data_IF_867846047523
#
_entry.id   IF_867846047523
#
_cell.length_a   1.000
_cell.length_b   1.000
_cell.length_c   1.000
_cell.angle_alpha   90.00
_cell.angle_beta   90.00
_cell.angle_gamma   90.00
#
_symmetry.space_group_name_H-M   'P 1'
#
loop_
_entity.id
_entity.type
_entity.pdbx_description
1 polymer ?
#
# COMPACT_ATOMS: atom_id res chain seq x y z
N UNK A 1 3.85 -17.99 -17.57
CA UNK A 1 2.09 -18.09 -18.04
C UNK A 1 0.99 -18.10 -16.74
N UNK A 2 1.31 -18.26 -15.26
CA UNK A 2 0.82 -18.05 -14.31
C UNK A 2 0.88 -17.36 -13.26
N UNK A 3 1.57 -16.22 -13.85
CA UNK A 3 2.10 -15.31 -12.69
C UNK A 3 2.40 -13.84 -13.69
N UNK A 4 1.79 -13.60 -14.63
CA UNK A 4 1.49 -12.16 -15.68
C UNK A 4 -0.11 -11.59 -14.84
N UNK A 5 -0.27 -10.64 -14.57
CA UNK A 5 -1.18 -9.65 -13.98
C UNK A 5 -2.40 -10.00 -15.29
N UNK A 6 -3.15 -10.06 -15.45
CA UNK A 6 -4.47 -10.10 -16.05
C UNK A 6 -4.37 -8.63 -17.16
N UNK A 7 -5.18 -9.10 -18.84
CA UNK A 7 -4.42 -7.93 -19.50
C UNK A 7 -5.90 -6.69 -18.89
N UNK A 8 -7.05 -7.60 -18.44
CA UNK A 8 -8.02 -6.75 -17.85
C UNK A 8 -7.28 -5.53 -16.99
N UNK A 9 -6.53 -5.75 -16.39
CA UNK A 9 -5.80 -4.88 -15.05
C UNK A 9 -4.68 -3.99 -15.77
N UNK A 10 -5.27 -3.10 -16.09
CA UNK A 10 -4.42 -1.71 -16.43
C UNK A 10 -3.12 -1.89 -15.46
N UNK A 11 -1.80 -1.55 -15.81
CA UNK A 11 -0.95 -1.24 -14.43
C UNK A 11 -0.35 -0.12 -15.07
N UNK A 12 -0.62 1.20 -14.47
CA UNK A 12 0.01 2.27 -15.34
C UNK A 12 2.05 2.06 -14.69
N UNK A 13 2.62 3.20 -15.40
CA UNK A 13 3.95 3.33 -15.06
C UNK A 13 4.81 3.35 -13.31
N UNK A 14 3.43 4.12 -13.13
CA UNK A 14 3.77 4.90 -11.44
C UNK A 14 3.39 3.68 -10.88
N UNK A 15 2.65 2.54 -11.44
CA UNK A 15 2.01 1.42 -9.97
C UNK A 15 3.78 0.59 -9.52
N UNK A 16 3.58 0.32 -8.57
CA UNK A 16 4.86 -0.22 -7.90
C UNK A 16 4.50 -1.60 -7.62
N UNK A 17 5.32 -2.56 -8.56
CA UNK A 17 5.10 -4.17 -8.34
C UNK A 17 6.24 -4.64 -7.29
N UNK A 18 5.43 -5.45 -6.35
CA UNK A 18 6.13 -6.44 -4.92
C UNK A 18 5.93 -7.49 -5.66
N UNK A 19 6.88 -8.25 -5.58
CA UNK A 19 7.35 -9.78 -6.14
C UNK A 19 6.75 -10.37 -4.06
N UNK A 20 6.18 -11.52 -4.14
CA UNK A 20 5.74 -12.09 -2.80
C UNK A 20 6.29 -13.43 -3.10
N UNK A 21 6.21 -14.16 -2.12
CA UNK A 21 7.21 -15.78 -2.11
C UNK A 21 6.29 -16.14 -0.70
N UNK A 22 5.54 -15.71 -0.45
CA UNK A 22 4.58 -16.19 0.50
C UNK A 22 2.86 -15.66 0.77
N UNK A 23 2.07 -16.22 1.37
CA UNK A 23 1.05 -15.41 1.42
C UNK A 23 0.77 -14.09 1.51
N UNK A 24 1.15 -13.53 2.61
CA UNK A 24 1.57 -12.51 3.30
C UNK A 24 2.38 -11.31 2.04
N UNK A 25 1.67 -10.19 1.52
CA UNK A 25 3.02 -9.30 0.76
C UNK A 25 4.21 -8.86 1.48
N UNK A 26 4.19 -8.75 2.89
CA UNK A 26 4.98 -7.85 3.97
C UNK A 26 6.15 -9.07 4.37
N UNK A 27 6.29 -10.38 4.03
CA UNK A 27 7.13 -11.04 4.96
C UNK A 27 8.39 -11.36 3.57
N UNK A 28 9.02 -10.75 3.72
CA UNK A 28 10.88 -11.43 3.14
C UNK A 28 10.19 -10.00 1.38
N UNK A 29 9.58 -9.05 1.90
CA UNK A 29 9.48 -8.13 0.70
C UNK A 29 9.63 -6.79 1.04
N UNK A 30 9.84 -6.16 0.25
CA UNK A 30 9.87 -4.29 -0.17
C UNK A 30 8.61 -3.17 0.57
N UNK A 31 7.53 -4.23 1.19
CA UNK A 31 6.61 -3.83 0.77
C UNK A 31 6.01 -2.82 2.00
N UNK A 32 6.84 -2.28 2.98
CA UNK A 32 6.15 -2.05 4.34
C UNK A 32 6.99 -1.20 3.97
N UNK A 33 8.66 -0.96 3.53
CA UNK A 33 9.64 -0.11 2.88
C UNK A 33 9.02 0.99 1.84
N UNK A 34 7.99 0.22 1.03
CA UNK A 34 7.99 1.36 -0.10
C UNK A 34 6.97 2.27 0.67
N UNK A 35 5.99 1.45 1.44
CA UNK A 35 4.83 2.56 1.80
C UNK A 35 5.05 3.27 2.78
N UNK A 36 5.92 2.69 3.65
CA UNK A 36 6.21 4.36 4.30
C UNK A 36 7.14 5.10 3.90
N UNK A 37 8.09 5.12 2.66
CA UNK A 37 8.59 6.04 2.04
C UNK A 37 7.14 6.62 0.95
N UNK A 38 6.25 6.18 0.82
CA UNK A 38 4.91 6.93 0.39
C UNK A 38 4.40 7.89 1.26
N UNK A 39 4.24 7.88 2.93
CA UNK A 39 3.99 8.28 3.74
C UNK A 39 2.20 7.74 3.76
N UNK A 40 2.08 6.52 3.49
CA UNK A 40 0.98 5.85 3.25
C UNK A 40 0.33 5.31 4.98
N UNK A 41 -0.54 5.40 5.41
CA UNK A 41 -1.34 5.09 6.44
C UNK A 41 -2.23 4.44 6.15
N UNK A 42 -2.91 4.17 5.54
CA UNK A 42 -4.23 3.90 5.01
C UNK A 42 -4.08 2.54 3.71
N UNK A 43 -4.78 1.40 3.76
CA UNK A 43 -4.37 0.46 2.71
C UNK A 43 -5.37 -0.13 2.31
N UNK A 44 -6.19 -0.23 1.08
CA UNK A 44 -6.97 -0.67 0.25
C UNK A 44 -6.94 -1.77 0.05
N UNK A 45 -7.43 -2.86 0.23
CA UNK A 45 -7.57 -4.85 0.32
C UNK A 45 -8.04 -5.17 -1.03
N UNK A 46 -8.00 -5.95 -2.21
CA UNK A 46 -8.36 -6.12 -3.17
C UNK A 46 -8.03 -7.17 -3.99
N UNK A 47 -8.47 -8.36 -4.97
CA UNK A 47 -7.81 -9.20 -5.42
C UNK A 47 -8.06 -10.98 -4.75
N UNK A 48 -7.23 -11.87 -5.10
CA UNK A 48 -7.95 -13.18 -4.34
C UNK A 48 -6.48 -13.92 -4.26
N UNK A 49 -6.22 -15.12 -3.34
CA UNK A 49 -7.85 -15.17 -2.41
C UNK A 49 -8.46 -14.38 -1.13
N UNK A 50 -9.30 -14.17 -1.11
CA UNK A 50 -9.87 -13.10 -0.02
C UNK A 50 -9.78 -14.11 1.05
N UNK A 51 -9.69 -15.26 1.49
CA UNK A 51 -9.65 -15.70 2.95
C UNK A 51 -8.29 -16.01 3.18
N UNK A 52 -7.13 -16.28 2.42
CA UNK A 52 -5.65 -16.53 2.34
C UNK A 52 -4.95 -15.35 1.97
N UNK A 53 -4.09 -14.81 0.77
CA UNK A 53 -2.99 -14.04 0.58
C UNK A 53 -4.00 -12.25 0.75
N UNK A 54 -4.63 -12.00 0.17
CA UNK A 54 -5.37 -10.99 1.06
C UNK A 54 -5.79 -10.75 2.46
N UNK A 55 -6.25 -11.94 3.42
CA UNK A 55 -6.48 -11.87 4.36
C UNK A 55 -5.05 -12.08 5.58
N UNK A 56 -4.40 -12.68 5.23
CA UNK A 56 -2.99 -12.73 5.10
C UNK A 56 -2.17 -11.49 5.49
N UNK A 57 -2.30 -10.63 3.75
CA UNK A 57 -1.59 -9.10 3.89
C UNK A 57 -2.05 -8.12 4.57
N UNK A 58 -3.82 -8.35 4.80
CA UNK A 58 -4.31 -7.16 5.61
C UNK A 58 -3.88 -7.36 7.10
N UNK A 59 -3.94 -8.82 7.64
CA UNK A 59 -3.97 -9.00 9.21
C UNK A 59 -2.17 -8.08 9.54
N UNK A 60 -1.33 -8.67 8.95
CA UNK A 60 -0.15 -8.18 8.81
C UNK A 60 -0.05 -7.09 8.82
N UNK A 61 -0.87 -5.81 7.81
CA UNK A 61 -0.76 -4.78 7.98
C UNK A 61 -1.24 -3.58 9.29
N UNK A 62 -2.44 -4.81 9.75
CA UNK A 62 -3.06 -3.73 10.82
C UNK A 62 -1.97 -4.17 11.75
N UNK A 63 -1.56 -5.52 11.61
CA UNK A 63 -0.53 -5.53 12.93
C UNK A 63 0.47 -5.13 13.02
N UNK A 64 1.19 -3.98 12.18
CA UNK A 64 2.32 -3.52 12.12
C UNK A 64 2.24 -1.81 12.06
N UNK A 65 0.47 -1.56 12.16
CA UNK A 65 -0.05 -0.02 12.45
C UNK A 65 -0.42 0.66 11.14
N UNK A 66 -0.83 -0.47 9.84
CA UNK A 66 -1.38 0.40 9.02
C UNK A 66 -3.01 0.23 9.31
N UNK A 67 -4.05 0.89 8.82
CA UNK A 67 -5.25 1.57 8.80
C UNK A 67 -6.20 0.83 7.46
N UNK A 68 -6.55 -0.79 7.27
CA UNK A 68 -7.02 -1.73 6.83
C UNK A 68 -8.41 -1.45 6.22
N UNK A 69 -8.78 -1.66 5.18
CA UNK A 69 -9.93 -1.29 4.56
C UNK A 69 -10.09 -2.62 3.23
N UNK A 70 -11.09 -3.81 3.65
CA UNK A 70 -11.47 -4.89 2.16
C UNK A 70 -12.35 -4.19 1.32
N UNK A 71 -12.38 -4.07 0.56
CA UNK A 71 -13.21 -4.01 -0.89
C UNK A 71 -13.97 -5.56 -1.32
N UNK A 72 -14.53 -5.67 -0.41
CA UNK A 72 -15.60 -7.37 -0.47
C UNK A 72 -16.16 -7.00 -2.41
N UNK A 73 -16.44 -6.27 -2.98
CA UNK A 73 -16.80 -6.71 -4.02
C UNK A 73 -15.65 -6.34 -5.42
N UNK A 74 -14.38 -6.13 -4.76
CA UNK A 74 -13.22 -6.21 -5.15
C UNK A 74 -12.30 -7.47 -4.85
N UNK A 75 -12.65 -8.32 -4.64
CA UNK A 75 -12.06 -9.40 -3.82
C UNK A 75 -12.50 -10.51 -3.91
N UNK A 76 -12.20 -11.59 -4.04
CA UNK A 76 -12.73 -12.90 -4.21
C UNK A 76 -12.01 -14.77 -4.15
N UNK A 77 -12.35 -15.53 -3.71
CA UNK A 77 -12.02 -16.66 -3.54
C UNK A 77 -13.00 -18.09 -3.84
N UNK A 78 -12.33 -19.17 -4.20
CA UNK A 78 -12.63 -20.33 -5.27
C UNK A 78 -13.08 -21.10 -3.85
N UNK A 79 -12.73 -20.50 -2.40
CA UNK A 79 -12.95 -21.32 -1.10
C UNK A 79 -14.86 -21.35 -1.18
N UNK A 80 -15.08 -22.35 -0.28
CA UNK A 80 -16.83 -22.20 -0.09
C UNK A 80 -17.27 -21.23 0.74
N UNK A 81 -18.36 -20.41 -0.01
CA UNK A 81 -18.94 -19.40 0.54
C UNK A 81 -18.54 -18.79 2.39
N UNK A 82 -18.68 -19.81 2.97
CA UNK A 82 -18.44 -19.73 4.40
C UNK A 82 -16.75 -18.89 4.72
N UNK A 83 -16.03 -19.33 4.00
CA UNK A 83 -15.08 -19.38 4.21
C UNK A 83 -14.54 -17.56 4.18
N UNK A 84 -15.37 -16.83 3.62
CA UNK A 84 -15.06 -15.47 2.30
C UNK A 84 -16.47 -14.89 3.66
N UNK A 85 -17.10 -15.31 3.97
CA UNK A 85 -18.53 -14.62 4.94
C UNK A 85 -17.56 -14.98 6.42
N UNK A 86 -16.86 -15.71 6.66
CA UNK A 86 -15.86 -15.84 8.07
C UNK A 86 -14.48 -14.41 7.70
N UNK A 87 -14.39 -14.33 6.64
CA UNK A 87 -13.29 -13.47 6.60
C UNK A 87 -13.80 -12.24 6.68
N UNK A 88 -14.84 -11.98 6.03
CA UNK A 88 -15.55 -10.18 5.84
C UNK A 88 -15.66 -9.86 7.78
N UNK A 89 -16.24 -11.18 8.23
CA UNK A 89 -16.52 -10.88 9.62
C UNK A 89 -15.66 -10.09 10.48
N UNK A 90 -14.14 -11.11 10.41
CA UNK A 90 -12.85 -11.18 11.15
C UNK A 90 -12.58 -9.56 10.94
N UNK A 91 -12.22 -9.10 9.31
CA UNK A 91 -11.86 -7.76 9.14
C UNK A 91 -12.89 -6.61 9.82
N UNK A 92 -14.51 -6.59 9.52
CA UNK A 92 -15.07 -5.79 10.44
C UNK A 92 -14.94 -5.99 11.81
N UNK A 93 -14.65 -7.42 12.72
CA UNK A 93 -14.59 -7.22 14.05
C UNK A 93 -13.28 -6.94 14.74
N UNK A 94 -12.23 -7.39 13.75
CA UNK A 94 -10.83 -7.29 14.66
C UNK A 94 -9.78 -6.87 14.07
N UNK A 95 -9.93 -6.45 12.57
CA UNK A 95 -8.50 -5.75 11.56
C UNK A 95 -8.88 -4.27 11.28
N UNK A 96 -10.21 -3.79 11.02
CA UNK A 96 -10.46 -2.44 10.65
C UNK A 96 -11.89 -2.42 9.41
N UNK A 97 -12.11 -2.21 8.18
CA UNK A 97 -13.74 -1.72 7.82
C UNK A 97 -13.12 -2.72 6.71
N UNK A 98 -14.96 -2.82 6.12
CA UNK A 98 -15.10 -3.56 4.83
C UNK A 98 -16.15 -2.54 4.13
N UNK A 99 -15.56 -2.07 2.89
CA UNK A 99 -16.22 -1.34 2.11
C UNK A 99 -16.86 -1.99 0.30
N UNK A 100 -17.22 -1.40 -0.14
CA UNK A 100 -17.51 -1.71 -1.79
C UNK A 100 -16.85 -0.62 -2.56
N UNK A 101 -16.10 -1.05 -3.30
CA UNK A 101 -15.61 -0.20 -4.96
C UNK A 101 -16.70 0.90 -4.90
N UNK A 102 -17.70 0.75 -5.34
CA UNK A 102 -18.90 1.57 -5.44
C UNK A 102 -19.02 2.85 -4.28
N UNK A 103 -18.82 2.75 -2.87
CA UNK A 103 -18.71 3.17 -1.83
C UNK A 103 -17.32 3.82 -1.71
N UNK A 104 -16.27 3.43 -2.15
CA UNK A 104 -15.33 4.05 -1.90
C UNK A 104 -14.99 5.07 -2.93
N UNK A 105 -15.42 4.51 -4.39
CA UNK A 105 -15.65 5.92 -5.62
C UNK A 105 -16.38 7.06 -5.11
N UNK A 106 -17.76 6.86 -4.49
CA UNK A 106 -18.98 7.75 -3.64
C UNK A 106 -17.76 9.01 -3.24
N UNK A 107 -17.22 7.62 -1.78
CA UNK A 107 -16.53 8.84 -0.91
C UNK A 107 -15.60 9.61 -1.42
N UNK A 108 -14.76 9.10 -2.66
CA UNK A 108 -13.50 9.96 -3.06
C UNK A 108 -14.13 10.80 -4.06
N UNK A 109 -15.06 11.13 -4.60
CA UNK A 109 -15.61 12.15 -5.15
C UNK A 109 -16.73 13.43 -4.65
N UNK A 110 -16.40 12.94 -3.20
CA UNK A 110 -16.60 14.14 -2.33
C UNK A 110 -15.50 15.03 -1.88
N UNK A 111 -14.42 14.33 -1.93
CA UNK A 111 -13.09 15.32 -1.83
C UNK A 111 -12.38 15.54 -3.43
N UNK A 112 -12.42 16.69 -3.41
CA UNK A 112 -11.21 17.19 -4.61
C UNK A 112 -9.87 17.21 -4.20
N UNK A 113 -8.96 16.88 -5.21
CA UNK A 113 -7.79 16.12 -4.72
C UNK A 113 -7.11 17.10 -4.38
N UNK A 114 -6.64 17.43 -2.85
CA UNK A 114 -5.53 18.17 -2.21
C UNK A 114 -4.45 18.16 -3.17
N UNK A 115 -4.20 19.61 -3.86
CA UNK A 115 -2.79 19.78 -4.65
C UNK A 115 -1.57 19.61 -3.75
N UNK A 116 -0.68 18.94 -4.39
CA UNK A 116 0.44 18.33 -3.71
C UNK A 116 1.36 19.45 -3.27
N UNK A 117 1.91 19.16 -1.86
CA UNK A 117 2.96 19.84 -1.57
C UNK A 117 4.22 20.47 -2.23
N UNK A 118 4.12 21.85 -2.77
CA UNK A 118 5.10 22.26 -3.24
C UNK A 118 6.39 21.77 -3.13
N UNK A 119 7.27 21.65 -4.03
CA UNK A 119 8.79 21.41 -3.38
C UNK A 119 9.57 22.38 -2.84
N UNK A 120 9.99 22.19 -1.48
CA UNK A 120 10.49 22.84 -0.66
C UNK A 120 12.22 22.47 -1.56
N UNK A 121 12.45 24.03 -2.00
CA UNK A 121 13.78 24.12 -2.71
C UNK A 121 14.31 23.97 -1.32
N UNK A 122 15.29 23.14 -1.07
CA UNK A 122 16.66 23.39 -0.04
C UNK A 122 17.73 24.01 -0.56
N UNK A 123 18.23 25.46 0.15
CA UNK A 123 19.21 26.31 -0.38
C UNK A 123 20.39 25.91 -0.08
N UNK A 124 21.15 24.90 -0.73
CA UNK A 124 22.59 24.11 -0.64
C UNK A 124 23.11 25.79 0.04
N UNK A 125 23.57 25.79 1.39
CA UNK A 125 24.59 27.32 2.04
C UNK A 125 26.10 26.01 1.62
N UNK A 126 26.16 26.75 0.21
CA UNK A 126 27.86 26.94 -0.17
C UNK A 126 28.20 27.85 0.37
N UNK A 127 29.37 27.01 1.95
CA UNK A 127 30.58 27.67 2.91
C UNK A 127 31.86 27.46 1.95
N UNK A 128 32.04 28.75 0.94
CA UNK A 128 33.38 28.95 0.53
C UNK A 128 34.87 28.97 2.01
N UNK A 129 35.27 27.57 2.11
CA UNK A 129 36.71 27.76 3.02
C UNK A 129 37.24 28.23 2.34
N UNK A 130 38.01 29.52 1.77
CA UNK A 130 38.89 30.14 1.55
C UNK A 130 39.75 30.18 2.98
N UNK A 131 41.15 29.22 3.61
CA UNK A 131 41.87 29.56 4.18
C UNK A 131 43.29 29.25 3.87
N UNK A 132 43.64 30.78 3.51
CA UNK A 132 45.21 31.01 3.41
C UNK A 132 46.33 30.70 4.61
N UNK A 133 47.19 30.65 4.35
CA UNK A 133 49.07 30.68 5.12
C UNK A 133 48.90 29.33 5.84
N UNK A 134 50.55 28.92 5.42
CA UNK A 134 51.45 29.38 5.91
C UNK A 134 52.54 28.19 5.41
N UNK A 135 53.71 28.38 4.47
CA UNK A 135 55.14 28.86 5.35
C UNK A 135 56.17 27.52 5.58
N UNK A 136 57.12 27.40 5.37
CA UNK A 136 58.42 27.04 5.76
C UNK A 136 58.40 25.47 6.12
N UNK A 137 59.22 24.94 5.93
CA UNK A 137 60.57 24.37 5.57
C UNK A 137 60.63 22.54 4.98
#
# INVERSE_FOLDING_TARGET
WSVQVVDELDVAEIDIRVDKYRMSGFFDTPLDSVLRNLDTTTLLFAGVNVDQCVLATLTDAACIGYDVVLLEDCSATTSPQWCQDATIYNVAQCYGFVSTGAALLAGLGATSPSSAPGGATHPQSHTDHSRTEDKEA
#
